data_IF_314783829436
#
_entry.id   IF_314783829436
#
_cell.length_a   1.000
_cell.length_b   1.000
_cell.length_c   1.000
_cell.angle_alpha   90.00
_cell.angle_beta   90.00
_cell.angle_gamma   90.00
#
_symmetry.space_group_name_H-M   'P 1'
#
loop_
_entity.id
_entity.type
_entity.pdbx_description
1 polymer ?
#
# COMPACT_ATOMS: atom_id res chain seq x y z
N UNK A 1 -9.58 -14.71 17.10
CA UNK A 1 -8.33 -15.45 17.21
C UNK A 1 -7.11 -14.49 17.87
N UNK A 2 -6.06 -14.94 19.34
CA UNK A 2 -5.41 -14.05 19.99
C UNK A 2 -4.44 -13.61 18.76
N UNK A 3 -3.60 -12.70 19.50
CA UNK A 3 -2.47 -12.43 18.42
C UNK A 3 -1.34 -13.19 18.48
N UNK A 4 -0.82 -14.09 19.67
CA UNK A 4 0.11 -15.28 19.77
C UNK A 4 -0.22 -16.30 19.10
N UNK A 5 -1.45 -16.26 18.54
CA UNK A 5 -2.09 -17.52 17.39
C UNK A 5 -1.71 -16.86 16.24
N UNK A 6 -1.82 -15.80 15.32
CA UNK A 6 -2.40 -14.82 14.38
C UNK A 6 -1.13 -15.09 14.08
N UNK A 7 0.11 -14.21 14.76
CA UNK A 7 1.31 -13.57 14.57
C UNK A 7 0.80 -12.17 14.19
N UNK A 8 -0.23 -11.36 14.06
CA UNK A 8 -0.69 -10.13 13.56
C UNK A 8 -0.28 -9.52 14.82
N UNK A 9 0.59 -8.75 15.30
CA UNK A 9 0.74 -7.62 16.40
C UNK A 9 0.42 -6.02 16.04
N UNK A 10 0.44 -5.92 14.85
CA UNK A 10 0.07 -4.58 14.33
C UNK A 10 -1.05 -3.70 15.70
N UNK A 11 -0.84 -2.77 15.20
CA UNK A 11 -1.56 -1.39 16.30
C UNK A 11 -1.34 -0.35 15.29
N UNK A 12 -2.74 0.29 14.63
CA UNK A 12 -2.48 1.90 14.40
C UNK A 12 -3.01 2.25 15.95
N UNK A 13 -1.63 3.66 16.39
CA UNK A 13 -1.61 4.30 17.76
C UNK A 13 -1.54 5.20 17.39
N UNK A 14 -2.57 6.76 17.11
CA UNK A 14 -2.08 7.93 16.98
C UNK A 14 -2.36 8.84 18.09
N UNK A 15 -1.02 9.29 18.55
CA UNK A 15 -1.01 10.32 19.45
C UNK A 15 -2.11 11.69 19.39
N UNK A 16 -2.74 11.66 20.48
CA UNK A 16 -3.74 12.56 21.18
C UNK A 16 -3.07 14.08 20.58
N UNK A 17 -1.87 14.49 20.95
CA UNK A 17 -1.30 15.89 20.24
C UNK A 17 -1.46 15.73 18.62
N UNK A 18 -1.45 14.63 18.03
CA UNK A 18 -1.57 15.05 16.60
C UNK A 18 -2.78 14.83 16.16
N UNK A 19 -3.81 14.63 16.83
CA UNK A 19 -4.95 14.19 16.50
C UNK A 19 -5.67 15.81 16.93
N UNK A 20 -5.50 16.55 17.32
CA UNK A 20 -5.76 17.93 17.87
C UNK A 20 -5.42 18.78 16.85
N UNK A 21 -4.51 18.61 16.60
CA UNK A 21 -3.70 19.62 15.27
C UNK A 21 -4.80 19.03 13.87
N UNK A 22 -5.25 18.23 13.65
CA UNK A 22 -5.69 18.13 11.98
C UNK A 22 -6.69 16.47 12.35
N UNK A 23 -7.71 16.66 12.81
CA UNK A 23 -9.00 16.29 13.09
C UNK A 23 -9.11 14.75 12.09
N UNK A 24 -8.62 15.25 10.26
CA UNK A 24 -8.72 14.02 9.48
C UNK A 24 -7.88 13.08 10.07
N UNK A 25 -6.96 12.94 10.96
CA UNK A 25 -6.44 11.70 11.56
C UNK A 25 -7.46 10.99 12.09
N UNK A 26 -8.54 11.49 12.47
CA UNK A 26 -9.55 10.71 12.91
C UNK A 26 -10.27 9.37 12.13
N UNK A 27 -10.21 9.95 10.72
CA UNK A 27 -10.81 8.64 9.39
C UNK A 27 -10.39 7.32 9.63
N UNK A 28 -9.43 6.62 10.65
CA UNK A 28 -8.99 5.92 10.73
C UNK A 28 -7.86 4.89 9.65
N UNK A 29 -7.06 4.26 9.62
CA UNK A 29 -6.18 3.59 8.67
C UNK A 29 -6.72 2.81 7.84
N UNK A 30 -6.50 2.38 6.67
CA UNK A 30 -6.74 1.39 5.42
C UNK A 30 -6.08 0.27 5.67
N UNK A 31 -6.79 -1.05 5.27
CA UNK A 31 -5.73 -2.36 5.22
C UNK A 31 -6.15 -2.52 3.62
N UNK A 32 -5.39 -3.24 3.06
CA UNK A 32 -5.32 -4.21 1.68
C UNK A 32 -4.93 -5.30 1.78
N UNK A 33 -5.69 -6.22 0.98
CA UNK A 33 -5.44 -7.57 1.31
C UNK A 33 -5.50 -8.62 -0.28
N UNK A 34 -4.14 -8.89 -0.62
CA UNK A 34 -3.99 -9.44 -1.63
C UNK A 34 -2.55 -10.33 -1.36
N UNK A 35 -2.63 -11.33 -2.47
CA UNK A 35 -1.22 -12.04 -2.39
C UNK A 35 -0.31 -11.53 -3.35
N UNK A 36 0.87 -10.81 -2.60
CA UNK A 36 2.08 -10.08 -2.91
C UNK A 36 2.98 -10.69 -3.51
N UNK A 37 3.17 -12.20 -3.10
CA UNK A 37 4.08 -13.16 -3.58
C UNK A 37 3.86 -13.87 -4.88
N UNK A 38 2.86 -14.10 -5.06
CA UNK A 38 1.97 -15.23 -5.89
C UNK A 38 1.96 -16.77 -5.59
N UNK A 39 1.95 -16.98 -3.88
CA UNK A 39 2.02 -18.28 -3.55
C UNK A 39 0.73 -19.18 -3.07
N UNK A 40 -0.36 -17.71 -3.75
CA UNK A 40 -1.81 -18.33 -4.08
C UNK A 40 -2.79 -18.23 -2.17
N UNK A 41 -1.73 -17.26 -1.51
CA UNK A 41 -2.65 -17.06 0.26
C UNK A 41 -2.58 -15.66 -0.07
N UNK A 42 -3.82 -15.07 0.49
CA UNK A 42 -3.64 -13.50 0.63
C UNK A 42 -3.39 -13.09 2.19
N UNK A 43 -2.35 -11.71 1.67
CA UNK A 43 -1.56 -11.22 2.31
C UNK A 43 -1.89 -10.19 3.01
N UNK A 44 -1.74 -9.29 3.87
CA UNK A 44 -2.32 -8.31 4.28
C UNK A 44 -1.33 -7.38 4.58
N UNK A 45 -1.73 -5.61 4.10
CA UNK A 45 -0.72 -4.77 4.30
C UNK A 45 -1.79 -3.66 5.25
N UNK A 46 -1.29 -2.94 6.32
CA UNK A 46 -1.92 -2.27 7.20
C UNK A 46 -1.19 -0.95 7.16
N UNK A 47 -1.87 0.19 6.54
CA UNK A 47 -1.37 1.59 6.98
C UNK A 47 -1.38 2.48 8.47
N UNK A 48 -0.59 3.15 8.47
CA UNK A 48 -0.57 3.77 9.97
C UNK A 48 -0.23 4.91 9.92
N UNK A 49 -1.16 5.80 10.67
CA UNK A 49 -1.29 7.22 10.72
C UNK A 49 0.04 7.41 11.59
N UNK A 50 0.50 7.20 12.39
CA UNK A 50 2.00 7.38 12.95
C UNK A 50 2.89 6.37 12.95
N UNK A 51 3.66 6.85 12.33
CA UNK A 51 5.15 5.56 12.29
C UNK A 51 4.44 4.35 10.69
N UNK A 52 5.34 3.76 10.83
CA UNK A 52 5.57 2.75 9.37
C UNK A 52 4.38 1.64 9.55
N UNK A 53 3.96 1.66 7.98
CA UNK A 53 2.77 0.83 7.93
C UNK A 53 3.28 -0.53 8.12
N UNK A 54 2.96 -1.81 7.60
CA UNK A 54 3.18 -3.33 7.95
C UNK A 54 2.87 -3.78 6.99
N UNK A 55 3.27 -5.46 6.60
CA UNK A 55 3.22 -6.10 5.64
C UNK A 55 3.41 -7.24 6.37
N UNK A 56 2.02 -8.03 6.40
CA UNK A 56 2.07 -9.67 6.87
C UNK A 56 1.82 -10.68 5.61
N UNK A 57 3.12 -10.76 5.49
CA UNK A 57 2.92 -12.52 4.94
C UNK A 57 1.73 -13.74 5.17
N UNK A 58 0.55 -14.00 4.72
CA UNK A 58 0.11 -15.00 4.74
C UNK A 58 1.35 -16.35 5.04
N UNK A 59 1.25 -17.50 5.80
CA UNK A 59 1.94 -18.75 6.12
C UNK A 59 0.52 -19.62 5.90
N UNK A 60 -0.48 -19.39 5.50
CA UNK A 60 -1.26 -20.54 6.04
C UNK A 60 -1.60 -20.60 7.39
N UNK A 61 -3.14 -21.41 7.63
CA UNK A 61 -3.85 -21.71 8.92
C UNK A 61 -3.76 -20.56 9.95
N UNK A 62 -3.76 -19.47 9.21
CA UNK A 62 -4.03 -17.87 10.13
C UNK A 62 -2.83 -17.64 10.79
N UNK A 63 -1.80 -17.92 10.16
CA UNK A 63 -0.37 -17.66 10.92
C UNK A 63 0.39 -16.49 9.47
N UNK A 64 1.07 -15.37 10.07
CA UNK A 64 1.09 -14.02 9.70
C UNK A 64 2.47 -13.99 10.12
N UNK A 65 3.29 -13.36 9.46
CA UNK A 65 4.93 -13.07 9.36
C UNK A 65 5.01 -11.46 8.93
N UNK A 66 5.39 -10.54 10.14
CA UNK A 66 5.54 -8.84 9.96
C UNK A 66 7.09 -9.36 9.03
N UNK A 67 6.74 -9.05 7.28
CA UNK A 67 7.84 -8.91 6.10
C UNK A 67 8.44 -7.41 5.90
N UNK A 68 7.62 -6.29 6.31
CA UNK A 68 7.64 -4.87 6.33
C UNK A 68 8.87 -4.55 5.94
N UNK A 69 10.01 -4.86 6.96
CA UNK A 69 11.65 -4.62 7.12
C UNK A 69 12.04 -4.82 5.78
N UNK A 70 11.88 -6.09 4.76
CA UNK A 70 12.25 -6.98 3.96
C UNK A 70 11.58 -6.05 2.69
N UNK A 71 9.98 -5.84 2.59
CA UNK A 71 9.15 -5.22 1.16
C UNK A 71 9.87 -4.28 1.19
N UNK A 72 10.31 -3.18 1.70
CA UNK A 72 10.57 -1.47 0.82
C UNK A 72 9.49 -0.72 1.14
N UNK A 73 8.06 -1.35 1.20
CA UNK A 73 6.78 -0.83 1.55
C UNK A 73 6.34 -0.41 2.96
N UNK A 74 7.08 0.37 3.89
CA UNK A 74 6.86 0.70 5.48
C UNK A 74 6.75 1.91 5.32
N UNK A 75 6.30 3.31 4.35
CA UNK A 75 6.16 4.52 4.16
C UNK A 75 6.07 5.20 5.46
N UNK A 76 7.34 4.76 6.31
CA UNK A 76 7.88 5.02 7.53
C UNK A 76 7.54 7.18 7.81
N UNK A 77 7.93 7.26 6.59
CA UNK A 77 7.69 8.90 6.92
C UNK A 77 6.55 9.90 6.12
N UNK A 78 5.30 9.49 6.26
CA UNK A 78 4.19 9.59 5.93
C UNK A 78 2.59 8.77 6.93
N UNK A 79 1.76 9.86 6.79
CA UNK A 79 0.24 9.79 7.66
C UNK A 79 -0.35 8.51 6.94
N UNK A 80 -0.13 7.73 6.67
CA UNK A 80 -0.80 6.77 5.96
C UNK A 80 -2.34 6.33 5.93
N UNK A 81 -3.34 6.92 5.08
CA UNK A 81 -4.79 6.77 5.46
C UNK A 81 -5.56 5.69 4.77
N UNK A 82 -4.91 5.00 3.97
CA UNK A 82 -5.26 4.29 3.06
C UNK A 82 -4.35 3.42 2.10
N UNK A 83 -4.41 2.02 1.61
CA UNK A 83 -3.92 1.64 0.93
C UNK A 83 -4.71 0.72 -0.19
N UNK A 84 -4.48 -0.03 -1.15
CA UNK A 84 -5.04 0.02 -2.24
C UNK A 84 -3.71 -1.14 -3.22
N UNK A 85 -4.46 -2.68 -4.21
CA UNK A 85 -3.44 -3.66 -4.40
C UNK A 85 -4.16 -3.49 -5.99
N UNK A 86 -2.97 -3.80 -6.53
CA UNK A 86 -3.59 -3.55 -8.47
C UNK A 86 -2.34 -3.49 -8.98
N UNK A 87 -2.55 -4.43 -10.32
CA UNK A 87 -1.76 -4.22 -11.37
C UNK A 87 -1.48 -2.68 -12.02
N UNK A 88 -0.05 -2.67 -11.72
CA UNK A 88 -0.24 -0.63 -12.21
C UNK A 88 0.19 -0.65 -13.54
N UNK A 89 1.46 -1.71 -13.93
CA UNK A 89 2.40 -1.54 -15.06
C UNK A 89 2.18 -3.36 -15.84
N UNK A 90 0.84 -3.49 -16.18
CA UNK A 90 1.03 -4.78 -16.51
C UNK A 90 1.74 -5.73 -16.47
N UNK A 91 2.64 -6.23 -15.59
CA UNK A 91 3.04 -7.44 -15.52
C UNK A 91 2.65 -8.78 -14.63
N UNK A 92 1.26 -8.55 -14.32
CA UNK A 92 0.84 -9.58 -13.25
C UNK A 92 1.20 -9.37 -11.87
N UNK A 93 1.52 -8.61 -11.68
CA UNK A 93 2.23 -8.41 -10.35
C UNK A 93 1.25 -7.53 -9.28
N UNK A 94 0.47 -7.73 -8.14
CA UNK A 94 -0.09 -6.57 -7.22
C UNK A 94 1.00 -5.64 -6.54
N UNK A 95 1.04 -4.76 -7.22
CA UNK A 95 1.36 -3.31 -7.12
C UNK A 95 0.97 -2.16 -5.90
N UNK A 96 1.21 -1.85 -5.40
CA UNK A 96 0.94 -1.39 -3.72
C UNK A 96 0.73 0.43 -4.13
N UNK A 97 -0.42 1.25 -3.89
CA UNK A 97 -0.79 2.39 -3.94
C UNK A 97 -1.20 2.29 -2.38
N UNK A 98 -0.24 3.66 -1.94
CA UNK A 98 -0.61 4.02 -0.47
C UNK A 98 -0.90 5.53 -0.40
N UNK A 99 -2.42 5.98 -0.15
CA UNK A 99 -2.37 7.26 -0.15
C UNK A 99 -2.27 7.93 1.36
N UNK A 100 -2.03 8.83 1.51
CA UNK A 100 -1.65 9.76 2.25
C UNK A 100 -1.90 11.29 2.89
N UNK A 101 -2.43 11.49 4.24
CA UNK A 101 -2.55 12.79 4.56
C UNK A 101 -1.43 13.94 4.22
N UNK A 102 -1.17 15.02 3.41
CA UNK A 102 -0.16 16.38 3.37
C UNK A 102 1.03 15.76 2.72
N UNK A 103 1.29 14.67 2.26
CA UNK A 103 2.41 13.70 1.06
C UNK A 103 1.72 13.78 -0.39
N UNK A 104 0.25 12.79 -0.37
CA UNK A 104 -0.19 13.05 -1.41
C UNK A 104 -0.42 11.04 -1.38
N UNK A 105 -0.79 10.76 -2.83
CA UNK A 105 -0.67 9.41 -3.24
C UNK A 105 0.83 9.06 -3.79
N UNK A 106 1.16 7.69 -2.81
CA UNK A 106 2.56 7.44 -3.54
C UNK A 106 1.85 5.03 -4.59
N UNK A 107 2.85 5.27 -5.06
CA UNK A 107 2.51 3.95 -5.72
C UNK A 107 3.87 3.54 -5.62
N UNK A 108 3.64 1.83 -5.03
CA UNK A 108 4.97 1.21 -5.63
C UNK A 108 4.70 0.06 -6.60
N UNK A 109 5.85 -0.46 -7.25
CA UNK A 109 5.82 -1.51 -7.80
C UNK A 109 6.50 -2.93 -7.33
N UNK A 110 6.12 -3.95 -7.24
CA UNK A 110 6.25 -5.12 -6.83
C UNK A 110 6.63 -5.88 -7.75
N UNK A 111 8.09 -6.59 -7.34
CA UNK A 111 8.86 -7.71 -8.23
C UNK A 111 8.04 -8.85 -8.14
N UNK A 112 7.06 -9.54 -7.87
CA UNK A 112 6.34 -10.75 -8.00
C UNK A 112 6.61 -11.42 -6.70
N UNK A 113 7.71 -10.75 -5.65
CA UNK A 113 7.83 -11.38 -4.65
C UNK A 113 7.73 -10.49 -3.42
N UNK A 114 6.89 -9.71 -3.13
CA UNK A 114 6.49 -8.82 -2.13
C UNK A 114 8.05 -8.14 -2.04
N UNK A 115 8.07 -7.22 -2.64
CA UNK A 115 9.36 -6.30 -2.44
C UNK A 115 9.23 -5.11 -3.95
N UNK A 116 8.80 -3.72 -3.15
CA UNK A 116 8.06 -2.83 -3.12
C UNK A 116 8.93 -1.95 -3.76
N UNK A 117 8.83 -1.38 -4.49
CA UNK A 117 10.01 0.14 -4.92
C UNK A 117 9.42 0.64 -5.71
N UNK A 118 9.73 2.41 -5.44
CA UNK A 118 8.64 3.53 -5.47
C UNK A 118 9.52 3.77 -7.18
N UNK A 119 8.91 3.88 -8.44
CA UNK A 119 9.74 4.27 -9.57
C UNK A 119 9.31 5.55 -9.37
N UNK A 120 10.72 6.12 -9.84
CA UNK A 120 10.60 7.49 -10.01
C UNK A 120 9.67 8.31 -11.32
N UNK A 121 9.17 7.36 -12.26
CA UNK A 121 8.32 8.08 -13.28
C UNK A 121 7.16 6.34 -13.00
N UNK A 122 5.94 6.39 -13.13
CA UNK A 122 5.19 5.06 -13.69
C UNK A 122 5.03 5.64 -15.12
N UNK A 123 5.70 4.54 -15.42
CA UNK A 123 5.41 4.65 -16.78
C UNK A 123 4.31 3.33 -17.61
N UNK A 124 3.18 3.25 -17.93
CA UNK A 124 2.15 2.71 -18.05
C UNK A 124 2.73 1.76 -19.28
N UNK A 125 2.25 0.72 -19.16
CA UNK A 125 2.15 0.32 -20.40
C UNK A 125 1.69 0.60 -21.75
N UNK A 126 2.30 0.61 -22.46
CA UNK A 126 1.07 1.46 -24.16
C UNK A 126 0.61 0.05 -24.00
N UNK A 127 -1.02 1.01 -23.84
CA UNK A 127 -2.22 0.28 -23.79
C UNK A 127 -2.64 -1.05 -24.64
N UNK A 128 -2.19 -2.22 -24.92
CA UNK A 128 -2.83 -2.83 -26.02
C UNK A 128 -4.27 -2.75 -26.27
N UNK A 129 -4.26 -1.56 -27.12
CA UNK A 129 -5.75 -0.79 -27.98
C UNK A 129 -6.48 -0.42 -27.69
N UNK A 130 -6.09 1.01 -26.93
CA UNK A 130 -7.23 2.12 -26.62
C UNK A 130 -6.57 3.30 -27.62
N UNK A 131 -7.28 3.75 -28.59
CA UNK A 131 -6.64 4.83 -29.00
C UNK A 131 -6.41 6.46 -28.27
N UNK A 132 -5.43 6.70 -29.13
CA UNK A 132 -4.14 8.01 -28.50
C UNK A 132 -4.51 8.97 -27.72
N UNK A 133 -4.42 9.05 -26.68
CA UNK A 133 -4.37 10.41 -26.00
C UNK A 133 -2.86 10.17 -25.61
N UNK A 134 -2.12 11.81 -25.72
CA UNK A 134 -1.02 12.42 -25.18
C UNK A 134 -0.62 12.48 -24.06
N UNK A 135 0.91 11.75 -23.93
CA UNK A 135 1.39 12.67 -22.60
C UNK A 135 1.60 13.59 -22.04
N UNK A 136 0.84 13.04 -20.50
CA UNK A 136 0.81 14.04 -19.83
C UNK A 136 1.53 13.80 -18.70
N UNK A 137 2.40 14.51 -18.50
CA UNK A 137 3.79 14.50 -17.22
C UNK A 137 2.61 14.59 -16.20
N UNK A 138 2.65 14.15 -15.11
CA UNK A 138 1.84 14.05 -13.66
C UNK A 138 2.27 14.68 -12.72
N UNK A 139 2.53 16.47 -13.19
CA UNK A 139 2.28 17.01 -11.76
C UNK A 139 0.95 17.23 -11.16
N UNK A 140 0.71 16.45 -9.99
CA UNK A 140 -0.57 16.85 -8.80
C UNK A 140 -1.71 17.21 -9.49
N UNK A 141 -2.57 16.40 -9.75
CA UNK A 141 -3.82 16.55 -9.47
C UNK A 141 -4.95 15.13 -9.88
N UNK A 142 -5.52 14.57 -9.04
CA UNK A 142 -6.75 13.50 -9.44
C UNK A 142 -6.59 12.27 -10.19
N UNK A 143 -6.45 11.14 -8.93
CA UNK A 143 -6.62 9.95 -9.81
C UNK A 143 -8.52 9.76 -9.84
N UNK A 144 -8.27 9.40 -11.08
CA UNK A 144 -9.64 9.25 -12.02
C UNK A 144 -9.45 7.54 -11.45
N UNK A 145 -10.34 7.35 -10.86
CA UNK A 145 -10.88 5.23 -10.84
C UNK A 145 -11.49 4.90 -11.93
N UNK A 146 -11.70 4.62 -13.06
CA UNK A 146 -12.26 3.72 -14.03
C UNK A 146 -13.13 2.94 -13.21
N UNK A 147 -14.61 3.43 -13.32
CA UNK A 147 -15.37 1.91 -13.35
C UNK A 147 -15.84 0.32 -14.08
#
# INVERSE_FOLDING_TARGET
MPADRTGILFSNHLARSSAQVNRLLEDGSGVAAGDVDGDGLCDLYFCRLDGPNALYKNLGGWRFQDVTGASGAACADQYSTGAALADLDGDNDLDLIVNATGRGTRCFLNDGNGRFSEPATLSLPPGQGLAPWRWLTLTAMGILICT
#
